data_IF_006290043141
#
_entry.id   IF_006290043141
#
_cell.length_a   1.000
_cell.length_b   1.000
_cell.length_c   1.000
_cell.angle_alpha   90.00
_cell.angle_beta   90.00
_cell.angle_gamma   90.00
#
_symmetry.space_group_name_H-M   'P 1'
#
loop_
_entity.id
_entity.type
_entity.pdbx_description
1 polymer ?
#
# COMPACT_ATOMS: atom_id res chain seq x y z
N UNK A 1 -19.33 6.72 -3.09
CA UNK A 1 -18.89 7.87 -2.68
C UNK A 1 -17.86 7.59 -1.60
N UNK A 2 -17.87 6.89 -0.97
CA UNK A 2 -16.50 6.55 0.37
C UNK A 2 -15.40 5.76 -0.10
N UNK A 3 -16.27 4.82 0.01
CA UNK A 3 -15.56 3.36 -0.71
C UNK A 3 -16.10 2.78 -1.39
N UNK A 4 -15.53 2.86 -2.67
CA UNK A 4 -16.36 2.34 -4.13
C UNK A 4 -15.72 0.83 -4.13
N UNK A 5 -17.14 -0.45 -3.65
CA UNK A 5 -16.25 -1.66 -4.11
C UNK A 5 -16.81 -1.89 -5.68
N UNK A 6 -17.28 -1.43 -6.42
CA UNK A 6 -17.66 -1.29 -7.47
C UNK A 6 -16.74 -1.63 -8.50
N UNK A 7 -16.21 -0.07 -8.60
CA UNK A 7 -15.28 0.17 -9.50
C UNK A 7 -13.69 1.11 -9.22
N UNK A 8 -13.75 1.11 -7.64
CA UNK A 8 -12.81 2.00 -7.15
C UNK A 8 -12.57 3.59 -7.57
N UNK A 9 -13.79 4.21 -7.91
CA UNK A 9 -13.82 5.45 -8.16
C UNK A 9 -14.81 5.90 -6.95
N UNK A 10 -13.86 6.54 -6.09
CA UNK A 10 -14.16 6.88 -4.68
C UNK A 10 -13.32 8.65 -4.58
N UNK A 11 -14.23 9.07 -3.48
CA UNK A 11 -13.77 10.28 -3.19
C UNK A 11 -11.93 10.12 -2.17
N UNK A 12 -11.51 9.00 -1.79
CA UNK A 12 -10.13 8.85 -0.92
C UNK A 12 -9.51 9.03 -2.02
N UNK A 13 -10.10 7.85 -3.65
CA UNK A 13 -8.58 8.04 -3.92
C UNK A 13 -8.96 9.10 -5.05
N UNK A 14 -9.74 10.12 -5.00
CA UNK A 14 -8.93 11.16 -5.89
C UNK A 14 -8.15 12.28 -4.94
N UNK A 15 -8.61 12.39 -3.79
CA UNK A 15 -7.86 13.10 -2.82
C UNK A 15 -6.10 12.69 -2.24
N UNK A 16 -5.82 11.25 -2.28
CA UNK A 16 -4.53 10.89 -2.22
C UNK A 16 -4.05 11.39 -3.25
N UNK A 17 -4.69 11.02 -4.58
CA UNK A 17 -3.77 10.95 -5.67
C UNK A 17 -3.53 12.70 -5.67
N UNK A 18 -4.72 13.53 -5.86
CA UNK A 18 -4.32 14.98 -5.43
C UNK A 18 -2.84 15.68 -4.80
N UNK A 19 -3.11 15.04 -3.32
CA UNK A 19 -2.03 15.37 -2.26
C UNK A 19 -1.17 14.69 -2.64
N UNK A 20 -0.75 13.34 -2.86
CA UNK A 20 -0.02 12.83 -3.04
C UNK A 20 1.02 13.22 -4.68
N UNK A 21 0.51 13.42 -5.07
CA UNK A 21 1.24 13.88 -6.88
C UNK A 21 1.85 15.35 -6.39
N UNK A 22 1.11 16.14 -5.64
CA UNK A 22 1.69 17.57 -5.20
C UNK A 22 2.78 16.99 -4.21
N UNK A 23 2.53 16.29 -3.20
CA UNK A 23 3.68 16.19 -2.26
C UNK A 23 5.20 15.56 -2.55
N UNK A 24 5.15 14.68 -3.51
CA UNK A 24 6.20 14.03 -4.23
C UNK A 24 6.87 14.48 -5.31
N UNK A 25 5.92 15.54 -5.56
CA UNK A 25 6.45 16.66 -6.41
C UNK A 25 6.19 15.69 -8.28
N UNK A 26 5.53 15.20 -8.74
CA UNK A 26 4.77 14.53 -9.51
C UNK A 26 4.28 15.37 -10.56
N UNK A 27 4.60 15.35 -11.83
CA UNK A 27 4.30 16.22 -13.53
C UNK A 27 2.62 16.60 -13.83
N UNK A 28 2.31 15.21 -12.92
CA UNK A 28 0.21 15.27 -13.43
C UNK A 28 -0.21 15.26 -12.17
N UNK A 29 -1.68 15.47 -12.65
CA UNK A 29 -2.44 15.86 -11.40
C UNK A 29 -4.20 15.67 -11.84
N UNK A 30 -5.12 15.51 -11.33
CA UNK A 30 -6.31 15.18 -11.44
C UNK A 30 -7.14 16.53 -11.34
N UNK A 31 -8.00 17.07 -11.97
CA UNK A 31 -9.33 17.89 -12.69
C UNK A 31 -10.51 17.08 -11.61
N UNK A 32 -10.57 17.75 -10.60
CA UNK A 32 -11.46 16.50 -9.78
C UNK A 32 -13.13 17.65 -9.81
N UNK A 33 -12.63 19.16 -9.88
CA UNK A 33 -14.04 19.64 -10.18
C UNK A 33 -14.95 19.06 -11.53
N UNK A 34 -14.07 19.28 -12.58
CA UNK A 34 -14.46 18.14 -13.61
C UNK A 34 -14.93 17.30 -13.58
N UNK A 35 -14.74 16.18 -12.70
CA UNK A 35 -14.79 14.71 -12.27
C UNK A 35 -16.39 15.20 -11.80
N UNK A 36 -16.64 15.72 -10.83
CA UNK A 36 -17.57 16.08 -9.71
C UNK A 36 -18.73 16.71 -10.75
N UNK A 37 -18.67 17.85 -11.51
CA UNK A 37 -19.52 18.32 -12.08
C UNK A 37 -20.10 17.47 -13.25
N UNK A 38 -19.68 16.42 -13.81
CA UNK A 38 -20.04 15.76 -14.50
C UNK A 38 -20.56 13.79 -13.89
N UNK A 39 -20.65 14.39 -13.10
CA UNK A 39 -21.32 13.01 -11.87
C UNK A 39 -22.99 13.38 -12.30
N UNK A 40 -23.39 11.81 -12.41
CA UNK A 40 -24.92 12.46 -12.25
C UNK A 40 -25.77 10.55 -11.66
N UNK A 41 -26.91 10.28 -12.24
CA UNK A 41 -27.40 8.99 -10.97
C UNK A 41 -28.45 8.75 -12.40
N UNK A 42 -27.67 7.19 -12.85
CA UNK A 42 -28.12 6.36 -14.00
C UNK A 42 -29.14 5.32 -13.44
N UNK A 43 -29.79 4.64 -13.95
CA UNK A 43 -30.63 3.62 -13.50
C UNK A 43 -30.38 2.20 -14.23
N UNK A 44 -29.96 0.99 -13.83
CA UNK A 44 -30.04 -0.19 -14.22
C UNK A 44 -30.61 -1.17 -13.33
N UNK A 45 -31.55 -1.96 -13.89
CA UNK A 45 -32.15 -3.22 -13.25
C UNK A 45 -33.25 -2.42 -12.35
N UNK A 46 -33.57 -1.47 -12.22
CA UNK A 46 -34.36 -1.09 -10.88
C UNK A 46 -33.66 -0.06 -9.55
N UNK A 47 -32.14 -0.55 -10.04
CA UNK A 47 -30.70 0.09 -9.15
C UNK A 47 -30.52 1.20 -9.43
N UNK A 48 -29.84 2.42 -8.39
CA UNK A 48 -29.39 3.84 -9.00
C UNK A 48 -27.96 3.29 -8.63
N UNK A 49 -27.53 3.96 -9.53
CA UNK A 49 -26.27 4.01 -9.34
C UNK A 49 -25.66 5.26 -9.70
N UNK A 50 -24.35 5.69 -9.60
CA UNK A 50 -23.75 7.29 -9.45
C UNK A 50 -23.05 6.83 -10.87
N UNK A 51 -23.17 7.32 -11.84
CA UNK A 51 -22.92 7.64 -13.41
C UNK A 51 -21.64 9.03 -13.70
N UNK A 52 -21.33 8.51 -14.50
CA UNK A 52 -20.60 10.01 -15.38
C UNK A 52 -20.95 10.24 -16.20
N UNK A 53 -20.14 11.21 -16.92
CA UNK A 53 -20.81 11.80 -18.16
C UNK A 53 -20.06 11.18 -19.13
N UNK A 54 -20.14 10.44 -20.67
CA UNK A 54 -19.55 9.98 -21.44
C UNK A 54 -18.28 10.82 -21.58
N UNK A 55 -17.79 11.70 -21.93
CA UNK A 55 -16.90 12.60 -22.65
C UNK A 55 -16.16 13.10 -21.36
N UNK A 56 -16.19 12.56 -20.48
CA UNK A 56 -14.84 12.32 -19.57
C UNK A 56 -14.09 10.80 -19.07
N UNK A 57 -14.75 10.16 -19.79
CA UNK A 57 -14.16 8.87 -19.71
C UNK A 57 -12.09 8.86 -19.61
N UNK A 58 -11.88 9.92 -20.23
CA UNK A 58 -10.07 10.19 -20.15
C UNK A 58 -10.36 10.24 -18.92
N UNK A 59 -10.60 11.32 -18.63
CA UNK A 59 -10.19 11.88 -17.15
C UNK A 59 -10.42 10.60 -16.14
N UNK A 60 -11.07 9.96 -16.10
CA UNK A 60 -11.77 9.36 -15.47
C UNK A 60 -10.82 7.81 -15.60
N UNK A 61 -10.07 7.40 -16.65
CA UNK A 61 -8.53 6.64 -16.86
C UNK A 61 -7.83 7.14 -16.27
N UNK A 62 -7.70 8.47 -16.65
CA UNK A 62 -6.26 9.24 -15.86
C UNK A 62 -6.27 8.82 -14.44
N UNK A 63 -7.65 8.39 -13.86
CA UNK A 63 -7.20 8.28 -12.04
C UNK A 63 -6.36 7.23 -11.86
N UNK A 64 -6.65 5.92 -12.65
CA UNK A 64 -6.61 4.54 -12.35
C UNK A 64 -4.74 4.68 -12.73
N UNK A 65 -4.38 5.58 -14.12
CA UNK A 65 -3.39 5.43 -14.14
C UNK A 65 -2.45 6.03 -14.00
N UNK A 66 -2.71 7.31 -12.55
CA UNK A 66 -1.85 8.11 -11.76
C UNK A 66 -2.10 7.50 -10.32
N UNK A 67 -3.10 6.53 -10.47
CA UNK A 67 -2.48 5.82 -9.43
C UNK A 67 -1.71 4.59 -8.95
N UNK A 68 -1.64 3.76 -10.69
CA UNK A 68 -0.53 3.25 -10.95
C UNK A 68 1.07 4.07 -10.98
N UNK A 69 1.29 5.00 -11.32
CA UNK A 69 1.98 5.39 -11.45
C UNK A 69 2.41 6.01 -10.26
N UNK A 70 2.31 6.12 -9.24
CA UNK A 70 2.24 6.77 -7.86
C UNK A 70 2.67 5.60 -6.89
N UNK A 71 1.98 4.17 -7.34
CA UNK A 71 2.53 2.97 -6.69
C UNK A 71 3.55 2.63 -7.39
N UNK A 72 3.96 2.78 -8.54
CA UNK A 72 5.34 2.67 -9.33
C UNK A 72 6.47 3.31 -8.87
N UNK A 73 6.48 4.52 -8.98
CA UNK A 73 7.29 5.47 -8.76
C UNK A 73 7.64 5.86 -7.15
N UNK A 74 6.28 5.73 -6.36
CA UNK A 74 6.77 5.98 -4.65
C UNK A 74 6.47 5.42 -3.91
N UNK A 75 5.45 4.90 -4.28
CA UNK A 75 4.61 4.05 -2.63
C UNK A 75 5.55 2.60 -2.43
N UNK A 76 5.70 1.93 -3.59
CA UNK A 76 6.78 0.65 -4.06
C UNK A 76 7.73 0.85 -4.35
N UNK A 77 8.39 1.92 -4.39
CA UNK A 77 10.02 2.21 -4.68
C UNK A 77 10.72 1.21 -3.68
N UNK A 78 11.45 0.81 -4.34
CA UNK A 78 12.60 -0.10 -3.60
C UNK A 78 13.04 0.28 -2.66
N UNK A 79 13.57 1.47 -2.38
CA UNK A 79 13.92 1.94 -1.08
C UNK A 79 13.28 2.07 0.04
N UNK A 80 11.94 2.56 0.05
CA UNK A 80 10.94 2.37 0.84
C UNK A 80 10.71 0.95 1.21
N UNK A 81 10.71 -0.48 0.24
CA UNK A 81 10.54 -1.29 0.67
C UNK A 81 11.63 -1.79 1.09
N UNK A 82 12.75 -1.67 1.38
CA UNK A 82 13.92 -1.74 2.12
C UNK A 82 13.77 -1.22 3.50
N UNK A 83 13.22 -0.14 3.71
CA UNK A 83 12.76 0.65 5.40
C UNK A 83 11.64 -0.02 6.05
N UNK A 84 10.50 -0.34 5.26
CA UNK A 84 9.42 -0.96 5.58
C UNK A 84 9.64 -2.34 5.73
N UNK A 85 11.14 -3.39 5.11
CA UNK A 85 11.42 -4.40 5.77
C UNK A 85 11.75 -4.40 7.09
N UNK A 86 12.86 -3.39 7.44
CA UNK A 86 13.79 -3.21 8.81
C UNK A 86 12.84 -2.79 9.65
N UNK A 87 11.78 -1.55 9.15
CA UNK A 87 10.43 -1.48 10.62
C UNK A 87 9.95 -2.44 11.17
N UNK A 88 9.48 -3.40 9.94
CA UNK A 88 9.17 -4.92 10.30
C UNK A 88 9.85 -5.42 11.71
N UNK A 89 11.03 -5.64 10.90
CA UNK A 89 11.98 -6.72 12.04
C UNK A 89 11.93 -6.10 13.12
N UNK A 90 12.60 -4.52 13.20
CA UNK A 90 12.60 -4.09 14.42
C UNK A 90 11.36 -3.85 15.41
N UNK A 91 9.79 -4.33 14.73
CA UNK A 91 9.02 -4.21 15.85
C UNK A 91 8.56 -5.84 15.96
N UNK A 92 8.77 -6.41 15.03
CA UNK A 92 9.01 -7.76 15.59
C UNK A 92 9.91 -8.42 16.43
N UNK A 93 11.01 -7.69 16.56
CA UNK A 93 12.23 -7.51 17.93
C UNK A 93 11.33 -7.50 19.00
N UNK A 94 10.79 -6.15 19.06
CA UNK A 94 10.66 -5.67 20.23
C UNK A 94 9.17 -6.48 20.46
N UNK A 95 8.55 -7.28 20.25
CA UNK A 95 6.80 -7.57 20.34
C UNK A 95 7.06 -8.35 22.05
N UNK A 96 8.00 -8.95 21.93
CA UNK A 96 7.91 -9.82 23.35
C UNK A 96 8.62 -8.85 24.83
N UNK A 97 8.83 -7.32 24.56
CA UNK A 97 9.68 -6.86 25.59
C UNK A 97 9.52 -5.67 25.40
N UNK A 98 8.56 -4.64 24.44
CA UNK A 98 7.75 -3.76 24.56
C UNK A 98 6.36 -4.04 24.32
N UNK A 99 5.02 -2.94 25.31
CA UNK A 99 3.96 -2.94 25.74
C UNK A 99 3.42 -1.75 25.45
N UNK A 100 2.33 -1.63 25.10
CA UNK A 100 1.94 -0.48 25.38
C UNK A 100 0.26 -0.43 26.29
N UNK A 101 0.61 -0.03 26.76
CA UNK A 101 -0.04 1.09 28.39
C UNK A 101 -1.16 1.72 28.18
N UNK A 102 -2.02 1.49 28.83
CA UNK A 102 -3.32 2.54 28.70
C UNK A 102 -3.96 2.21 30.09
N UNK A 103 -5.19 3.43 30.44
CA UNK A 103 -6.07 3.16 31.89
C UNK A 103 -7.03 3.06 31.29
N UNK A 104 -8.09 1.78 31.96
CA UNK A 104 -8.93 1.67 32.15
C UNK A 104 -9.79 1.90 33.60
N UNK A 105 -11.31 2.47 33.41
CA UNK A 105 -12.03 2.05 34.44
C UNK A 105 -12.43 1.31 34.78
N UNK A 106 -12.14 0.84 36.07
CA UNK A 106 -12.81 -0.45 36.50
C UNK A 106 -14.48 -0.51 37.34
N UNK A 107 -15.38 -1.19 37.45
CA UNK A 107 -16.55 -1.20 38.08
C UNK A 107 -16.95 -0.36 38.75
N UNK A 108 -15.81 0.15 39.84
CA UNK A 108 -16.10 0.92 41.23
C UNK A 108 -15.45 1.98 40.81
N UNK A 109 -15.47 2.46 39.73
CA UNK A 109 -14.60 3.87 39.53
C UNK A 109 -13.09 4.12 39.52
N UNK A 110 -12.21 3.47 40.48
CA UNK A 110 -11.17 3.08 40.44
C UNK A 110 -10.37 2.94 38.35
N UNK A 111 -9.09 3.48 38.64
CA UNK A 111 -8.34 3.39 37.09
C UNK A 111 -7.53 2.13 37.84
N UNK A 112 -7.45 0.75 36.64
CA UNK A 112 -6.25 0.03 36.72
C UNK A 112 -5.38 0.03 34.95
N UNK A 113 -4.25 0.20 35.02
CA UNK A 113 -3.36 0.07 33.64
C UNK A 113 -3.21 -1.25 33.32
N UNK A 114 -3.75 -1.54 32.04
CA UNK A 114 -3.32 -2.66 31.31
C UNK A 114 -2.83 -2.51 30.41
N UNK A 115 -1.89 -3.36 29.79
CA UNK A 115 -1.23 -2.94 28.67
C UNK A 115 -1.38 -4.74 27.83
N UNK A 116 -0.36 -4.41 26.55
CA UNK A 116 -0.30 -5.31 25.30
C UNK A 116 0.45 -5.46 25.28
N UNK A 117 1.00 -6.33 24.17
CA UNK A 117 1.78 -6.58 23.01
C UNK A 117 1.35 -5.68 21.88
N UNK A 118 2.43 -5.04 21.12
CA UNK A 118 2.70 -4.49 19.68
C UNK A 118 1.61 -5.41 18.99
N UNK A 119 1.88 -6.65 18.83
CA UNK A 119 1.22 -8.12 17.53
C UNK A 119 -0.62 -7.48 18.32
N UNK A 120 -0.58 -7.31 19.74
CA UNK A 120 -1.77 -7.24 20.24
C UNK A 120 -2.91 -6.06 20.19
N UNK A 121 -2.12 -4.72 20.19
CA UNK A 121 -2.79 -3.60 20.25
C UNK A 121 -4.04 -3.12 19.38
N UNK A 122 -4.34 -3.72 18.28
CA UNK A 122 -5.20 -3.83 17.27
C UNK A 122 -6.31 -4.59 17.99
N UNK A 123 -6.45 -5.28 18.68
CA UNK A 123 -7.94 -6.01 19.92
C UNK A 123 -7.95 -4.47 21.11
N UNK A 124 -7.13 -4.00 20.77
CA UNK A 124 -7.69 -2.66 21.70
C UNK A 124 -7.79 -1.26 21.76
N UNK A 125 -8.79 -0.79 21.49
CA UNK A 125 -8.59 0.71 20.64
C UNK A 125 -7.91 1.52 21.63
N UNK A 126 -7.81 1.65 23.11
CA UNK A 126 -7.36 2.26 23.82
C UNK A 126 -5.89 2.10 23.10
N UNK A 127 -4.93 0.85 23.27
CA UNK A 127 -3.61 0.54 22.94
C UNK A 127 -3.43 1.16 21.56
N UNK A 128 -4.30 0.75 20.72
CA UNK A 128 -4.64 1.30 19.31
C UNK A 128 -4.17 3.05 18.70
N UNK A 129 -4.44 3.32 19.62
CA UNK A 129 -4.32 4.69 19.50
C UNK A 129 -3.34 5.52 19.83
N UNK A 130 -2.58 5.00 20.67
CA UNK A 130 -1.39 5.24 21.16
C UNK A 130 -0.41 4.64 20.07
N UNK A 131 -0.28 3.53 18.75
CA UNK A 131 0.28 2.86 18.25
C UNK A 131 0.60 3.84 17.04
N UNK A 132 1.35 4.69 17.45
CA UNK A 132 1.89 5.89 16.58
C UNK A 132 3.32 5.91 16.20
N UNK A 133 3.21 6.68 14.87
CA UNK A 133 4.88 6.77 14.56
C UNK A 133 5.60 7.35 15.70
N UNK A 134 5.02 8.04 16.90
CA UNK A 134 6.25 7.89 18.12
C UNK A 134 6.71 6.58 18.62
N UNK A 135 6.21 5.49 17.88
CA UNK A 135 6.93 3.81 18.54
C UNK A 135 8.48 3.93 17.75
N UNK A 136 8.56 4.73 16.97
CA UNK A 136 9.85 4.97 16.59
C UNK A 136 11.05 5.23 16.83
N UNK A 137 10.56 6.31 17.70
CA UNK A 137 11.51 6.90 18.91
C UNK A 137 11.86 6.23 20.14
N UNK A 138 10.03 5.77 20.61
CA UNK A 138 10.27 5.11 21.77
C UNK A 138 11.27 3.97 21.74
N UNK A 139 11.39 3.19 20.89
CA UNK A 139 11.90 1.88 20.47
C UNK A 139 13.52 2.18 20.10
N UNK A 140 13.87 3.18 19.23
CA UNK A 140 15.41 4.19 19.52
C UNK A 140 15.73 4.41 20.41
N UNK A 141 14.88 5.08 21.51
CA UNK A 141 15.50 5.73 22.67
C UNK A 141 15.73 4.89 23.95
N UNK A 142 14.78 3.84 23.60
CA UNK A 142 15.04 2.46 24.82
C UNK A 142 16.06 1.94 25.46
N UNK A 143 16.89 1.66 26.80
CA UNK A 143 17.75 1.46 27.44
C UNK A 143 17.66 0.34 27.65
N UNK A 144 16.26 -0.76 27.60
CA UNK A 144 16.49 -1.96 27.69
C UNK A 144 17.43 -3.00 26.94
N UNK A 145 18.50 -3.82 27.43
CA UNK A 145 19.40 -4.57 26.45
C UNK A 145 18.64 -5.40 26.02
N UNK A 146 17.15 -6.08 25.99
CA UNK A 146 16.41 -6.63 25.54
C UNK A 146 15.52 -6.28 24.01
N UNK A 147 15.66 -4.74 23.92
CA UNK A 147 15.36 -4.24 22.76
C UNK A 147 16.33 -3.55 22.03
N UNK A 148 17.25 -4.35 22.19
CA UNK A 148 19.30 -4.37 21.41
C UNK A 148 18.69 -3.73 20.01
N UNK A 149 18.45 -5.17 19.49
CA UNK A 149 18.03 -6.01 18.22
C UNK A 149 17.40 -5.03 17.39
N UNK A 150 15.74 -4.57 18.44
CA UNK A 150 14.64 -3.40 17.56
C UNK A 150 16.01 -1.94 17.72
N UNK A 151 16.38 -1.27 18.64
CA UNK A 151 16.99 -0.48 18.36
C UNK A 151 18.45 -0.41 16.93
N UNK A 152 19.23 -1.80 17.11
CA UNK A 152 20.12 -1.58 15.82
C UNK A 152 19.58 -0.94 14.39
N UNK A 153 18.30 -1.93 14.46
CA UNK A 153 17.59 -1.79 13.11
C UNK A 153 17.13 -0.36 12.84
N UNK A 154 16.83 0.18 13.68
CA UNK A 154 15.83 1.63 14.10
C UNK A 154 17.49 2.62 13.66
N UNK A 155 18.19 2.51 14.04
CA UNK A 155 19.49 2.84 14.16
C UNK A 155 20.52 2.86 12.75
N UNK A 156 20.02 2.12 12.24
CA UNK A 156 20.53 1.59 10.93
C UNK A 156 19.56 2.29 9.68
N UNK A 157 18.27 2.40 10.18
CA UNK A 157 17.49 3.20 9.29
C UNK A 157 18.11 4.58 9.08
N UNK A 158 18.10 5.58 10.10
CA UNK A 158 18.34 6.57 10.64
C UNK A 158 19.73 6.83 9.91
N UNK A 159 20.88 6.09 9.91
CA UNK A 159 22.28 5.99 9.51
C UNK A 159 22.19 6.09 8.31
N UNK A 160 20.98 5.54 7.13
CA UNK A 160 20.93 4.65 6.23
C UNK A 160 22.03 3.92 5.68
N UNK A 161 21.87 2.71 6.67
CA UNK A 161 22.62 1.16 6.70
C UNK A 161 21.53 0.42 6.40
N UNK A 162 20.64 0.81 5.03
CA UNK A 162 19.73 -0.38 4.30
C UNK A 162 19.54 -1.36 4.43
N UNK A 163 19.14 -2.09 4.30
CA UNK A 163 18.82 -3.66 3.05
C UNK A 163 19.41 -3.51 2.27
N UNK A 164 20.17 -4.33 1.79
CA UNK A 164 20.46 -4.42 0.17
C UNK A 164 19.57 -4.69 -0.87
N UNK A 165 18.92 -3.97 -1.69
CA UNK A 165 18.63 -5.13 -3.24
C UNK A 165 19.43 -6.15 -4.17
N UNK A 166 19.34 -7.25 -3.31
CA UNK A 166 20.36 -8.49 -4.18
C UNK A 166 19.76 -8.62 -5.40
N UNK A 167 18.00 -9.00 -5.89
CA UNK A 167 18.00 -9.84 -7.40
C UNK A 167 16.00 -9.15 -6.90
N UNK A 168 15.71 -8.79 -8.19
CA UNK A 168 14.42 -8.07 -8.71
C UNK A 168 14.04 -9.15 -9.66
N UNK A 169 12.81 -9.62 -10.14
CA UNK A 169 11.92 -10.08 -10.73
C UNK A 169 10.80 -9.87 -10.89
N UNK A 170 10.55 -9.72 -12.24
CA UNK A 170 8.71 -9.75 -13.17
C UNK A 170 8.25 -10.90 -13.02
N UNK A 171 7.33 -10.81 -12.32
CA UNK A 171 6.40 -12.05 -12.92
C UNK A 171 4.71 -11.88 -13.41
N UNK A 172 4.90 -12.92 -14.25
CA UNK A 172 2.92 -13.03 -14.65
C UNK A 172 1.71 -12.96 -13.76
N UNK A 173 1.16 -12.11 -14.02
CA UNK A 173 0.47 -12.38 -12.88
C UNK A 173 -0.53 -13.74 -13.09
N UNK A 174 -1.36 -14.47 -11.75
CA UNK A 174 -1.88 -15.55 -11.56
C UNK A 174 -1.35 -16.63 -11.09
N UNK A 175 -0.08 -16.83 -10.99
CA UNK A 175 0.72 -17.64 -9.91
C UNK A 175 -0.05 -17.02 -8.80
N UNK A 176 0.14 -18.42 -7.48
CA UNK A 176 -0.04 -18.39 -5.95
C UNK A 176 1.70 -18.43 -5.69
N UNK A 177 1.72 -17.23 -5.50
CA UNK A 177 3.26 -16.80 -4.87
C UNK A 177 3.99 -16.65 -3.68
N UNK A 178 2.79 -16.60 -3.01
CA UNK A 178 3.34 -16.46 -1.59
C UNK A 178 4.22 -17.55 -0.52
N UNK A 179 3.70 -18.64 -1.41
CA UNK A 179 4.39 -19.95 -0.65
C UNK A 179 5.69 -20.36 -1.44
N UNK A 180 5.48 -20.02 -2.62
CA UNK A 180 6.96 -19.98 -3.26
C UNK A 180 8.05 -19.15 -2.48
N UNK A 181 7.98 -17.99 -2.26
CA UNK A 181 8.32 -16.80 -1.97
C UNK A 181 8.86 -17.37 -0.97
N UNK A 182 7.92 -17.44 0.51
CA UNK A 182 8.82 -18.19 1.92
C UNK A 182 9.85 -18.88 1.63
N UNK A 183 9.22 -20.25 0.65
CA UNK A 183 10.52 -21.32 0.49
C UNK A 183 11.63 -20.54 -0.47
N UNK A 184 12.11 -19.93 -1.19
CA UNK A 184 12.88 -19.52 -1.35
C UNK A 184 13.52 -18.40 -0.28
N UNK A 185 12.91 -17.66 0.20
CA UNK A 185 13.97 -17.33 1.20
C UNK A 185 14.70 -18.01 2.06
N UNK A 186 13.82 -18.96 2.60
CA UNK A 186 14.24 -20.23 3.31
C UNK A 186 15.24 -20.75 3.46
N UNK A 187 15.97 -21.73 1.92
CA UNK A 187 16.76 -22.00 0.92
C UNK A 187 17.84 -21.57 0.62
N UNK A 188 17.47 -19.55 0.61
CA UNK A 188 18.54 -18.71 0.31
C UNK A 188 19.11 -18.62 1.57
N UNK A 189 18.49 -18.63 2.76
CA UNK A 189 19.01 -18.40 4.13
C UNK A 189 19.54 -19.64 4.52
N UNK A 190 19.16 -20.75 4.49
CA UNK A 190 19.90 -22.15 4.53
C UNK A 190 21.25 -22.32 3.43
N UNK A 191 21.26 -22.06 2.57
CA UNK A 191 22.44 -22.33 2.02
C UNK A 191 23.37 -21.31 1.64
N UNK A 192 23.35 -20.18 2.22
CA UNK A 192 23.93 -18.96 2.04
C UNK A 192 24.51 -18.40 3.28
N UNK A 193 23.22 -18.30 4.69
CA UNK A 193 23.37 -17.76 5.71
C UNK A 193 24.43 -17.52 6.45
N UNK A 194 25.09 -19.06 6.70
CA UNK A 194 26.03 -19.33 6.95
C UNK A 194 27.57 -19.07 6.87
N UNK A 195 27.52 -18.98 5.71
CA UNK A 195 28.66 -18.63 4.90
C UNK A 195 29.19 -16.86 4.67
N UNK A 196 27.51 -16.58 4.46
CA UNK A 196 27.94 -15.07 4.61
C UNK A 196 27.41 -13.91 5.68
N UNK A 197 26.81 -14.56 6.96
CA UNK A 197 26.48 -14.41 8.05
C UNK A 197 25.50 -13.32 7.78
N UNK A 198 24.51 -13.53 7.14
CA UNK A 198 23.52 -12.81 6.54
C UNK A 198 22.18 -13.49 6.71
N UNK A 199 20.70 -12.85 6.83
CA UNK A 199 19.68 -12.90 6.86
C UNK A 199 18.62 -12.43 5.21
N UNK A 200 17.93 -12.95 4.75
CA UNK A 200 17.31 -12.29 3.43
C UNK A 200 16.13 -12.13 3.66
N UNK A 201 15.23 -11.07 3.15
CA UNK A 201 14.16 -10.77 3.04
C UNK A 201 13.17 -10.40 1.72
N UNK A 202 12.13 -10.88 1.35
CA UNK A 202 11.55 -11.26 0.26
C UNK A 202 10.72 -9.57 0.58
N UNK A 203 10.28 -9.37 -1.01
CA UNK A 203 8.94 -8.25 -0.68
C UNK A 203 8.54 -8.70 -1.95
N UNK A 204 7.28 -8.83 -2.21
CA UNK A 204 5.98 -9.07 -3.58
C UNK A 204 5.18 -7.62 -3.49
N UNK A 205 4.92 -7.35 -4.70
CA UNK A 205 4.66 -5.98 -5.03
C UNK A 205 3.38 -6.38 -6.50
N UNK A 206 2.41 -6.20 -6.32
CA UNK A 206 1.18 -6.29 -7.02
C UNK A 206 0.66 -4.83 -8.26
N UNK A 207 1.36 -4.62 -8.91
CA UNK A 207 0.89 -3.54 -10.26
C UNK A 207 0.09 -4.05 -10.69
N UNK A 208 -1.57 -2.89 -10.89
CA UNK A 208 -2.30 -3.24 -11.09
C UNK A 208 -3.40 -2.42 -11.88
N UNK A 209 -4.13 -1.89 -13.39
CA UNK A 209 -4.76 -0.89 -13.30
C UNK A 209 -5.96 -1.55 -13.46
N UNK A 210 -7.17 -1.32 -12.61
CA UNK A 210 -8.06 -1.37 -12.37
C UNK A 210 -7.98 -3.07 -12.04
N UNK A 211 -9.39 -4.20 -11.69
CA UNK A 211 -9.18 -5.77 -11.63
C UNK A 211 -8.10 -6.42 -12.22
N UNK A 212 -7.30 -6.65 -11.62
CA UNK A 212 -6.30 -8.01 -12.43
C UNK A 212 -5.99 -7.73 -14.01
N UNK A 213 -5.61 -6.37 -13.85
CA UNK A 213 -5.02 -6.18 -15.33
C UNK A 213 -6.59 -5.98 -16.58
N UNK A 214 -7.87 -6.00 -15.49
CA UNK A 214 -8.64 -6.06 -16.56
C UNK A 214 -8.95 -4.61 -17.27
N UNK A 215 -9.91 -4.08 -17.87
CA UNK A 215 -10.47 -2.87 -18.46
C UNK A 215 -10.43 -1.66 -17.09
N UNK A 216 -9.75 -0.71 -16.36
CA UNK A 216 -10.82 0.05 -15.33
C UNK A 216 -11.56 0.60 -15.71
N UNK A 217 -12.05 1.26 -17.13
CA UNK A 217 -13.63 1.43 -16.89
C UNK A 217 -14.70 0.64 -17.46
N UNK A 218 -14.47 -1.07 -17.22
CA UNK A 218 -15.55 -1.67 -17.64
C UNK A 218 -16.53 -1.63 -16.71
N UNK A 219 -16.36 -1.70 -15.31
CA UNK A 219 -17.43 -1.22 -14.39
C UNK A 219 -17.83 0.35 -14.00
N UNK A 220 -17.20 1.41 -14.75
CA UNK A 220 -17.78 2.08 -14.44
C UNK A 220 -18.77 2.35 -15.80
N UNK A 221 -20.26 3.63 -14.66
CA UNK A 221 -20.99 3.61 -15.27
C UNK A 221 -21.75 4.90 -16.39
N UNK A 222 -21.05 5.03 -17.35
CA UNK A 222 -21.27 6.36 -18.22
C UNK A 222 -22.55 6.79 -18.78
N UNK A 223 -23.38 7.77 -18.87
CA UNK A 223 -24.33 8.33 -19.60
C UNK A 223 -24.33 9.46 -20.59
N UNK A 224 -24.76 9.83 -21.35
CA UNK A 224 -25.67 10.62 -21.95
C UNK A 224 -26.34 11.98 -21.41
N UNK A 225 -25.79 12.94 -22.28
CA UNK A 225 -26.43 14.68 -21.51
C UNK A 225 -27.69 14.05 -21.69
N UNK A 226 -28.06 13.88 -22.93
CA UNK A 226 -29.64 13.79 -23.22
C UNK A 226 -30.31 11.90 -23.15
N UNK A 227 -29.55 11.39 -22.09
CA UNK A 227 -30.31 10.24 -21.93
C UNK A 227 -29.64 9.89 -20.44
N UNK A 228 -29.64 10.49 -19.67
CA UNK A 228 -28.97 10.96 -18.23
C UNK A 228 -29.01 9.41 -16.65
N UNK A 229 -30.59 9.39 -16.84
CA UNK A 229 -30.92 7.38 -16.89
C UNK A 229 -30.55 6.69 -17.54
N UNK A 230 -30.06 6.41 -18.35
CA UNK A 230 -29.87 5.44 -19.44
C UNK A 230 -28.48 4.94 -18.77
N UNK A 231 -27.63 4.06 -18.70
CA UNK A 231 -26.84 3.82 -18.52
C UNK A 231 -26.04 3.10 -19.52
N UNK A 232 -24.71 3.70 -19.82
CA UNK A 232 -23.95 3.05 -21.24
C UNK A 232 -22.25 2.45 -20.73
N UNK A 233 -22.53 1.44 -21.22
CA UNK A 233 -21.15 0.57 -21.31
C UNK A 233 -20.01 1.31 -22.82
N UNK A 234 -18.78 1.89 -21.89
CA UNK A 234 -17.90 2.42 -22.59
C UNK A 234 -17.09 1.79 -22.50
N UNK A 235 -16.13 1.03 -23.00
CA UNK A 235 -14.90 0.33 -22.95
C UNK A 235 -13.98 1.91 -23.27
N UNK A 236 -12.50 1.49 -22.66
CA UNK A 236 -11.47 2.11 -23.26
C UNK A 236 -11.64 1.51 -24.54
N UNK A 237 -11.44 2.74 -25.54
CA UNK A 237 -10.82 1.93 -26.87
C UNK A 237 -9.46 1.77 -27.15
N UNK A 238 -9.08 0.81 -27.42
CA UNK A 238 -7.43 0.41 -27.27
C UNK A 238 -6.84 0.93 -26.45
N UNK A 239 -6.23 0.61 -24.91
CA UNK A 239 -5.61 0.73 -24.18
C UNK A 239 -4.25 1.39 -24.24
N UNK A 240 -3.72 1.54 -25.61
CA UNK A 240 -2.90 2.15 -26.54
C UNK A 240 -2.78 3.35 -26.71
N UNK A 241 -3.07 4.49 -25.77
CA UNK A 241 -2.04 5.52 -25.79
C UNK A 241 -0.56 5.23 -26.12
N UNK A 242 0.45 5.21 -26.93
CA UNK A 242 1.41 4.64 -27.56
C UNK A 242 2.42 5.38 -26.80
N UNK A 243 2.18 6.20 -26.22
CA UNK A 243 2.63 6.84 -24.87
C UNK A 243 3.02 6.99 -23.46
N UNK A 244 2.03 5.36 -23.28
CA UNK A 244 2.07 5.12 -22.33
C UNK A 244 2.14 3.37 -22.25
N UNK A 245 4.01 3.20 -21.66
CA UNK A 245 4.52 1.87 -21.81
C UNK A 245 3.51 0.58 -20.56
N UNK A 246 2.63 0.83 -20.75
CA UNK A 246 1.70 0.03 -20.25
C UNK A 246 2.01 -1.19 -19.54
N UNK A 247 2.56 -2.01 -20.66
CA UNK A 247 3.47 -3.22 -20.54
C UNK A 247 3.92 -3.49 -19.00
N UNK A 248 4.85 -2.28 -18.72
CA UNK A 248 5.90 -1.79 -17.28
C UNK A 248 4.97 -1.28 -15.91
N UNK A 249 3.71 -1.65 -16.29
CA UNK A 249 2.59 -1.09 -15.18
C UNK A 249 1.65 -2.36 -14.94
N UNK A 250 1.68 -3.55 -15.96
CA UNK A 250 1.09 -4.45 -15.45
C UNK A 250 1.64 -5.46 -14.98
N UNK A 251 2.99 -5.95 -14.51
CA UNK A 251 3.54 -7.12 -14.15
C UNK A 251 3.19 -7.27 -12.40
N UNK A 252 3.32 -8.11 -11.98
CA UNK A 252 4.30 -8.21 -10.53
C UNK A 252 5.40 -8.01 -10.30
N UNK A 253 6.23 -7.71 -9.41
CA UNK A 253 7.47 -7.48 -8.86
C UNK A 253 7.96 -8.15 -7.51
N UNK A 254 8.94 -9.06 -7.96
CA UNK A 254 9.23 -9.80 -6.80
C UNK A 254 10.78 -9.19 -6.54
N UNK A 255 11.39 -9.12 -5.40
CA UNK A 255 12.62 -8.55 -4.70
C UNK A 255 12.73 -8.96 -3.76
N UNK A 256 14.32 -9.70 -3.12
CA UNK A 256 14.67 -10.15 -2.65
C UNK A 256 15.73 -8.81 -2.23
N UNK A 257 15.79 -9.06 -0.64
CA UNK A 257 17.10 -8.00 0.16
C UNK A 257 17.71 -8.92 1.06
N UNK A 258 18.99 -8.86 1.06
CA UNK A 258 19.74 -8.87 1.49
C UNK A 258 19.59 -7.99 3.00
N UNK A 259 19.37 -8.72 4.16
CA UNK A 259 18.82 -8.18 5.72
C UNK A 259 20.36 -8.70 7.07
N UNK A 260 20.92 -7.23 6.15
CA UNK A 260 22.33 -7.63 7.64
C UNK A 260 23.30 -6.33 6.96
N UNK A 261 22.89 -5.21 8.77
CA UNK A 261 23.41 -3.94 8.21
C UNK A 261 24.42 -4.47 8.70
N UNK A 262 25.87 -3.34 7.77
CA UNK A 262 27.48 -3.63 8.33
C UNK A 262 27.43 -3.56 9.54
N UNK A 263 28.03 -4.79 10.30
CA UNK A 263 28.45 -4.80 11.48
C UNK A 263 29.68 -3.61 11.72
#
# INVERSE_FOLDING_TARGET
>A
IIANKDNGLDVDKFEYILRDTKQFGQAFSLDIDRIIDHVGIVVKDGVKYIGFREKIKDALLDVFVYRAKLHRDCYQHRTCKAVELMLIDALVAANEHFSISWEEADSDGSFSIKSCKLSECHRYPKAFQKATDCLFYDLLNSTSPELHKSRTLLQAIETRDLYTLIFKKTLELGSRQTDLVSSMVTSLTESFGSEFTCEFRSASVDFSIGERGGDPLSKVKFFEKRHPLVPLNIKSESFIKENYQFSKLLNGLHAYFEASPSC
#
